data_IF_220474457541
#
_entry.id   IF_220474457541
#
_cell.length_a   1.000
_cell.length_b   1.000
_cell.length_c   1.000
_cell.angle_alpha   90.00
_cell.angle_beta   90.00
_cell.angle_gamma   90.00
#
_symmetry.space_group_name_H-M   'P 1'
#
loop_
_entity.id
_entity.type
_entity.pdbx_description
1 polymer ?
#
# COMPACT_ATOMS: atom_id res chain seq x y z
N UNK A 1 15.22 -19.84 -67.85
CA UNK A 1 16.21 -20.12 -66.90
C UNK A 1 15.89 -21.51 -66.21
N UNK A 2 16.84 -22.68 -66.76
CA UNK A 2 16.26 -24.17 -66.11
C UNK A 2 16.56 -24.20 -64.95
N UNK A 3 16.07 -25.01 -63.84
CA UNK A 3 16.39 -25.88 -62.93
C UNK A 3 17.01 -26.21 -62.51
N UNK A 4 16.98 -26.38 -60.94
CA UNK A 4 17.15 -27.48 -60.19
C UNK A 4 17.20 -27.56 -58.65
N UNK A 5 15.86 -28.43 -58.52
CA UNK A 5 15.57 -29.36 -57.45
C UNK A 5 16.76 -30.06 -56.44
N UNK A 6 17.14 -29.99 -54.93
CA UNK A 6 18.08 -30.94 -54.87
C UNK A 6 17.27 -31.21 -52.86
N UNK A 7 17.33 -32.50 -52.64
CA UNK A 7 16.68 -32.82 -51.79
C UNK A 7 17.53 -32.78 -50.18
N UNK A 8 16.89 -33.14 -49.04
CA UNK A 8 17.42 -34.30 -47.84
C UNK A 8 18.45 -33.86 -47.46
N UNK A 9 18.59 -33.60 -45.70
CA UNK A 9 19.12 -34.46 -44.99
C UNK A 9 18.15 -34.33 -43.58
N UNK A 10 17.25 -35.19 -42.72
CA UNK A 10 17.03 -35.05 -41.48
C UNK A 10 18.11 -35.36 -40.46
N UNK A 11 18.55 -35.41 -39.60
CA UNK A 11 19.23 -35.91 -38.68
C UNK A 11 18.68 -35.43 -36.93
N UNK A 12 18.57 -36.28 -36.15
CA UNK A 12 17.81 -36.65 -35.07
C UNK A 12 19.06 -37.07 -34.09
N UNK A 13 19.59 -35.79 -33.17
CA UNK A 13 20.02 -36.50 -31.99
C UNK A 13 19.86 -36.20 -30.74
N UNK A 14 19.38 -38.28 -30.15
CA UNK A 14 19.08 -38.17 -29.19
C UNK A 14 20.55 -37.79 -27.65
N UNK A 15 20.02 -37.00 -26.90
CA UNK A 15 20.72 -37.40 -25.81
C UNK A 15 20.35 -38.23 -24.68
N UNK A 16 21.14 -39.34 -24.24
CA UNK A 16 21.19 -40.07 -23.12
C UNK A 16 21.39 -38.85 -21.66
N UNK A 17 20.41 -39.32 -21.01
CA UNK A 17 20.32 -38.41 -19.56
C UNK A 17 21.67 -39.11 -18.99
N UNK A 18 22.30 -38.10 -17.91
CA UNK A 18 22.81 -39.03 -16.96
C UNK A 18 22.58 -38.09 -15.54
N UNK A 19 22.52 -38.76 -14.15
CA UNK A 19 22.01 -38.79 -12.68
C UNK A 19 22.81 -38.04 -12.07
N UNK A 20 22.05 -37.20 -11.58
CA UNK A 20 22.15 -36.41 -9.88
C UNK A 20 23.12 -35.58 -9.16
N UNK A 21 22.77 -34.57 -8.40
CA UNK A 21 22.07 -34.64 -7.33
C UNK A 21 21.05 -34.24 -6.92
N UNK A 22 20.01 -34.23 -6.51
CA UNK A 22 19.14 -34.16 -5.65
C UNK A 22 19.24 -33.10 -4.86
N UNK A 23 18.61 -31.64 -4.91
CA UNK A 23 17.97 -30.86 -3.94
C UNK A 23 17.37 -29.60 -4.64
N UNK A 24 16.59 -29.92 -5.34
CA UNK A 24 15.70 -28.87 -6.07
C UNK A 24 14.28 -29.03 -4.76
N UNK A 25 14.32 -27.40 -3.94
CA UNK A 25 13.00 -27.63 -3.27
C UNK A 25 11.86 -27.62 -4.29
N UNK A 26 10.94 -28.27 -4.75
CA UNK A 26 10.04 -27.92 -5.43
C UNK A 26 8.89 -27.90 -4.32
N UNK A 27 8.59 -26.39 -4.40
CA UNK A 27 7.47 -25.46 -3.65
C UNK A 27 7.26 -24.78 -3.80
N UNK A 28 6.78 -24.28 -5.33
CA UNK A 28 6.47 -22.90 -5.51
C UNK A 28 4.77 -23.42 -6.36
N UNK A 29 3.93 -23.52 -5.56
CA UNK A 29 2.40 -22.93 -6.04
C UNK A 29 2.10 -21.80 -5.92
N UNK A 30 2.80 -21.24 -7.10
CA UNK A 30 1.75 -19.89 -8.31
C UNK A 30 0.68 -20.93 -8.38
N UNK A 31 -1.00 -20.43 -8.14
CA UNK A 31 -2.05 -20.34 -8.44
C UNK A 31 -2.27 -19.20 -9.46
N UNK A 32 -2.45 -19.36 -10.68
CA UNK A 32 -2.84 -18.71 -11.65
C UNK A 32 -4.52 -18.60 -11.59
N UNK A 33 -4.83 -17.41 -11.40
CA UNK A 33 -6.95 -17.06 -11.37
C UNK A 33 -6.74 -17.03 -13.05
N UNK A 34 -7.75 -17.37 -13.55
CA UNK A 34 -8.65 -17.16 -14.75
C UNK A 34 -8.29 -15.69 -15.47
N UNK A 35 -7.88 -14.85 -14.73
CA UNK A 35 -8.12 -13.60 -15.20
C UNK A 35 -6.34 -12.83 -15.06
N UNK A 36 -5.00 -13.56 -15.14
CA UNK A 36 -3.97 -13.03 -14.15
C UNK A 36 -3.44 -12.87 -13.33
N UNK A 37 -4.29 -13.26 -11.88
CA UNK A 37 -3.88 -12.59 -10.83
C UNK A 37 -2.65 -13.47 -10.51
N UNK A 38 -1.57 -13.16 -9.84
CA UNK A 38 -0.45 -13.67 -9.07
C UNK A 38 -0.46 -13.68 -7.45
N UNK A 39 -0.88 -14.67 -7.06
CA UNK A 39 -0.74 -14.54 -5.60
C UNK A 39 0.48 -15.57 -5.21
N UNK A 40 1.30 -14.62 -3.93
CA UNK A 40 2.95 -15.14 -3.58
C UNK A 40 2.13 -15.64 -2.15
N UNK A 41 2.56 -16.42 -1.86
CA UNK A 41 2.33 -16.97 -0.85
C UNK A 41 3.96 -17.48 -0.03
N UNK A 42 4.62 -16.82 0.48
CA UNK A 42 5.98 -17.16 0.81
C UNK A 42 6.14 -18.59 1.92
N UNK A 43 6.24 -19.70 1.57
CA UNK A 43 6.51 -20.57 2.29
C UNK A 43 8.49 -20.40 2.97
N UNK A 44 7.72 -20.30 4.62
CA UNK A 44 9.08 -20.04 5.43
C UNK A 44 9.45 -21.26 6.02
N UNK A 45 10.36 -21.42 5.53
CA UNK A 45 10.75 -22.84 6.59
C UNK A 45 12.72 -22.15 6.68
N UNK A 46 12.94 -23.15 7.90
CA UNK A 46 12.34 -23.49 9.14
C UNK A 46 12.94 -22.98 10.51
N UNK A 47 12.09 -22.05 10.98
CA UNK A 47 12.40 -21.39 12.62
C UNK A 47 11.55 -20.59 12.82
N UNK A 48 10.83 -20.91 13.86
CA UNK A 48 9.63 -20.85 14.55
C UNK A 48 8.92 -19.48 13.89
N UNK A 49 8.10 -19.62 12.95
CA UNK A 49 7.18 -17.77 12.73
C UNK A 49 5.53 -18.42 12.62
N UNK A 50 5.22 -18.23 13.57
CA UNK A 50 3.39 -18.25 13.40
C UNK A 50 3.28 -18.07 11.86
N UNK A 51 2.43 -18.76 10.73
CA UNK A 51 1.68 -18.39 9.96
C UNK A 51 0.64 -17.15 9.70
N UNK A 52 1.29 -16.19 9.47
CA UNK A 52 0.34 -14.83 9.35
C UNK A 52 0.16 -15.26 8.59
N UNK A 53 -1.92 -15.49 8.66
CA UNK A 53 -2.40 -15.44 8.05
C UNK A 53 -3.37 -14.41 7.48
N UNK A 54 -3.00 -13.85 5.90
CA UNK A 54 -2.50 -12.76 5.32
C UNK A 54 -3.62 -13.09 3.96
N UNK A 55 -4.22 -12.29 3.29
CA UNK A 55 -5.32 -12.22 2.50
C UNK A 55 -5.39 -10.98 1.49
N UNK A 56 -5.24 -11.20 0.27
CA UNK A 56 -5.52 -10.04 -0.64
C UNK A 56 -6.27 -9.36 -1.55
N UNK A 57 -6.56 -8.44 -1.69
CA UNK A 57 -7.55 -8.17 -2.45
C UNK A 57 -7.64 -7.16 -3.36
N UNK A 58 -8.11 -7.11 -4.13
CA UNK A 58 -8.51 -5.88 -5.58
C UNK A 58 -9.65 -4.91 -4.72
N UNK A 59 -8.73 -3.68 -4.73
CA UNK A 59 -10.42 -2.67 -3.92
C UNK A 59 -10.82 -2.15 -5.30
N UNK A 60 -12.03 -1.55 -4.87
CA UNK A 60 -12.75 -0.60 -5.92
C UNK A 60 -12.25 0.22 -6.56
N UNK A 61 -10.86 0.69 -5.86
CA UNK A 61 -10.11 2.01 -6.79
C UNK A 61 -9.08 0.70 -7.60
N UNK A 62 -9.21 -0.64 -7.59
CA UNK A 62 -7.78 -1.22 -8.02
C UNK A 62 -6.45 -1.38 -7.85
N UNK A 63 -6.36 -0.54 -6.79
CA UNK A 63 -5.45 -0.97 -5.82
C UNK A 63 -5.62 -2.21 -5.06
N UNK A 64 -3.89 -2.30 -4.64
CA UNK A 64 -4.31 -3.96 -3.70
C UNK A 64 -4.35 -3.34 -2.63
N UNK A 65 -5.43 -4.33 -1.66
CA UNK A 65 -5.37 -4.53 -0.09
C UNK A 65 -5.39 -5.59 0.95
N UNK A 66 -4.60 -5.68 1.94
CA UNK A 66 -3.73 -6.57 2.35
C UNK A 66 -4.70 -6.55 3.65
N UNK A 67 -5.37 -7.81 3.98
CA UNK A 67 -6.05 -8.18 5.40
C UNK A 67 -4.96 -9.10 6.18
N UNK A 68 -4.29 -8.86 7.17
CA UNK A 68 -3.62 -9.73 8.00
C UNK A 68 -4.00 -9.49 9.36
N UNK A 69 -3.28 -10.53 10.38
CA UNK A 69 -3.21 -10.77 11.72
C UNK A 69 -2.24 -9.30 12.40
N UNK A 70 -2.72 -8.75 13.25
CA UNK A 70 -2.22 -7.78 14.01
C UNK A 70 -0.80 -8.17 14.76
N UNK A 71 -0.36 -8.19 14.80
CA UNK A 71 0.99 -9.23 15.42
C UNK A 71 1.34 -8.40 16.55
N UNK A 72 1.08 -9.08 17.47
CA UNK A 72 1.39 -8.66 18.93
C UNK A 72 2.69 -7.96 19.49
N UNK A 73 3.23 -7.18 18.45
CA UNK A 73 4.38 -6.23 18.70
C UNK A 73 3.65 -5.05 19.31
N UNK A 74 4.36 -4.92 21.03
CA UNK A 74 4.31 -3.66 21.29
C UNK A 74 4.79 -2.31 20.84
N UNK A 75 3.93 -1.84 20.63
CA UNK A 75 3.69 -0.05 20.03
C UNK A 75 4.35 0.23 21.68
N UNK A 76 5.77 0.61 22.19
CA UNK A 76 6.49 1.44 23.20
C UNK A 76 6.46 2.60 22.05
N UNK A 77 5.28 3.28 21.95
CA UNK A 77 5.68 4.53 21.16
C UNK A 77 5.13 5.52 22.35
N UNK A 78 5.20 6.36 23.56
CA UNK A 78 4.99 7.41 24.15
C UNK A 78 3.87 7.28 24.30
N UNK A 79 3.50 6.77 25.27
CA UNK A 79 2.02 6.61 26.02
C UNK A 79 1.09 7.89 26.08
N UNK A 80 0.37 8.76 25.55
CA UNK A 80 -0.47 9.27 25.60
C UNK A 80 -1.45 8.94 25.97
N UNK A 81 -1.95 8.96 27.17
CA UNK A 81 -2.90 8.51 28.17
C UNK A 81 -4.69 8.27 27.44
N UNK A 82 -5.14 7.03 27.40
CA UNK A 82 -6.10 6.77 26.73
C UNK A 82 -7.17 7.53 27.05
N UNK A 83 -7.54 8.08 26.25
CA UNK A 83 -8.64 9.47 25.64
C UNK A 83 -9.99 8.21 25.87
N UNK A 84 -11.15 8.49 26.40
CA UNK A 84 -12.55 8.30 25.75
C UNK A 84 -13.10 9.17 24.55
N UNK A 85 -12.28 9.75 24.29
CA UNK A 85 -12.43 10.70 23.07
C UNK A 85 -11.60 10.08 21.36
N UNK A 86 -11.96 10.62 20.65
CA UNK A 86 -11.13 10.16 19.04
C UNK A 86 -10.17 11.26 19.63
N UNK A 87 -8.77 10.90 18.92
CA UNK A 87 -7.45 11.47 18.79
C UNK A 87 -6.88 11.52 18.10
N UNK A 88 -6.02 12.19 17.54
CA UNK A 88 -4.49 12.17 17.11
C UNK A 88 -3.40 11.85 18.23
N UNK A 89 -3.23 9.84 17.53
CA UNK A 89 -2.24 9.39 18.73
C UNK A 89 -0.54 9.67 17.97
N UNK A 90 -0.58 10.03 17.31
CA UNK A 90 0.91 9.37 16.60
C UNK A 90 1.15 10.86 15.35
N UNK A 91 1.99 11.20 14.92
CA UNK A 91 2.28 11.85 13.80
C UNK A 91 3.41 10.87 13.26
N UNK A 92 3.64 11.08 11.69
CA UNK A 92 4.41 10.46 11.02
C UNK A 92 5.64 11.10 11.00
N UNK A 93 6.68 10.11 10.54
CA UNK A 93 8.48 10.10 10.83
C UNK A 93 8.94 11.74 10.20
N UNK A 94 10.13 12.01 10.20
CA UNK A 94 10.42 13.38 9.93
C UNK A 94 10.49 13.53 8.53
N UNK A 95 10.54 12.55 8.00
CA UNK A 95 11.09 12.01 6.24
C UNK A 95 9.56 12.24 5.72
N UNK A 96 8.79 12.55 6.02
CA UNK A 96 7.19 12.47 5.58
C UNK A 96 6.43 13.42 5.10
N UNK A 97 6.91 14.42 5.06
CA UNK A 97 5.64 16.00 4.94
C UNK A 97 5.13 15.84 3.36
N UNK A 98 4.12 16.15 3.74
CA UNK A 98 3.66 15.80 2.28
C UNK A 98 2.51 17.31 1.87
N UNK A 99 2.65 17.95 1.30
CA UNK A 99 1.64 19.17 1.22
C UNK A 99 0.13 18.19 1.03
N UNK A 100 -0.53 19.37 1.92
CA UNK A 100 -2.15 18.49 1.65
C UNK A 100 -2.94 18.89 0.64
N UNK A 101 -2.70 19.75 -0.06
CA UNK A 101 -3.60 20.15 -1.83
C UNK A 101 -2.13 19.45 -2.54
N UNK A 102 -3.18 19.16 -3.65
CA UNK A 102 -2.20 19.06 -4.71
C UNK A 102 -1.33 19.90 -5.09
N UNK A 103 0.23 19.84 -4.89
CA UNK A 103 0.91 20.95 -5.71
C UNK A 103 1.76 21.02 -7.17
N UNK A 104 1.80 21.55 -7.71
CA UNK A 104 2.53 21.83 -9.07
C UNK A 104 4.67 21.87 -8.70
N UNK A 105 5.28 21.26 -9.02
CA UNK A 105 7.18 21.71 -8.84
C UNK A 105 7.18 22.88 -9.34
N UNK A 106 8.03 23.60 -9.38
CA UNK A 106 8.24 24.76 -9.36
C UNK A 106 8.41 25.16 -10.87
N UNK A 107 8.76 26.16 -11.64
CA UNK A 107 9.01 26.16 -13.21
C UNK A 107 10.56 26.70 -13.19
N UNK A 108 11.27 26.93 -12.06
CA UNK A 108 12.96 26.65 -12.11
C UNK A 108 13.52 25.22 -11.33
N UNK A 109 13.37 24.87 -12.17
CA UNK A 109 14.07 22.98 -12.08
C UNK A 109 15.17 23.30 -11.03
N UNK A 110 14.94 23.14 -9.94
CA UNK A 110 15.78 22.97 -8.90
C UNK A 110 16.03 21.87 -8.35
N UNK A 111 15.93 20.19 -9.61
CA UNK A 111 16.75 19.42 -9.51
C UNK A 111 16.37 18.32 -10.82
N UNK A 112 17.53 17.85 -11.29
CA UNK A 112 17.73 17.49 -12.74
C UNK A 112 16.83 15.66 -13.09
N UNK A 113 16.04 15.59 -11.95
CA UNK A 113 14.92 14.47 -12.21
C UNK A 113 13.26 14.81 -11.81
N UNK A 114 13.56 16.19 -11.82
CA UNK A 114 11.84 16.66 -11.76
C UNK A 114 11.81 17.45 -13.06
N UNK A 115 10.83 17.21 -13.95
CA UNK A 115 10.09 17.22 -14.98
C UNK A 115 9.26 18.64 -14.57
N UNK A 116 9.86 20.16 -14.73
CA UNK A 116 8.82 21.16 -14.27
C UNK A 116 7.60 21.18 -14.62
N UNK A 117 6.81 21.73 -14.18
CA UNK A 117 5.54 21.57 -14.23
C UNK A 117 4.72 20.50 -13.81
N UNK A 118 5.63 19.61 -13.33
CA UNK A 118 4.78 18.43 -13.19
C UNK A 118 3.51 18.49 -11.86
N UNK A 119 2.52 17.99 -11.71
CA UNK A 119 1.80 17.86 -10.57
C UNK A 119 1.68 16.75 -10.19
N UNK A 120 1.96 16.81 -8.49
CA UNK A 120 2.28 15.69 -7.45
C UNK A 120 0.48 16.13 -6.65
N UNK A 121 0.60 14.70 -6.41
CA UNK A 121 -1.07 14.45 -5.35
C UNK A 121 -0.66 14.48 -4.54
N UNK A 122 -1.39 15.26 -3.41
CA UNK A 122 -1.21 15.94 -2.31
C UNK A 122 -2.15 14.89 -1.25
N UNK A 123 -1.97 15.22 -0.21
CA UNK A 123 -2.34 14.44 1.14
C UNK A 123 -4.19 13.88 1.16
N UNK A 124 -4.39 14.81 0.82
CA UNK A 124 -6.16 15.20 0.62
C UNK A 124 -6.97 13.95 -0.63
N UNK A 125 -6.11 14.34 -1.54
CA UNK A 125 -6.64 13.18 -3.01
C UNK A 125 -6.51 11.90 -2.75
N UNK A 126 -5.12 11.65 -2.22
CA UNK A 126 -4.51 10.50 -1.80
C UNK A 126 -5.49 9.50 -0.64
N UNK A 127 -5.73 10.57 0.68
CA UNK A 127 -6.12 9.83 1.36
C UNK A 127 -7.93 9.86 0.86
N UNK A 128 -8.34 10.33 0.28
CA UNK A 128 -9.87 10.14 -0.90
C UNK A 128 -9.55 9.57 -1.25
N UNK A 129 -8.47 8.98 -2.45
CA UNK A 129 -8.24 7.79 -3.44
C UNK A 129 -8.65 6.28 -2.71
N UNK A 130 -7.50 6.54 -1.18
CA UNK A 130 -7.31 5.17 -0.32
C UNK A 130 -9.25 5.31 0.10
N UNK A 131 -9.10 5.83 1.19
CA UNK A 131 -11.26 5.51 1.53
C UNK A 131 -11.86 5.45 0.59
N UNK A 132 -11.97 5.88 -1.01
CA UNK A 132 -12.73 5.27 -1.92
C UNK A 132 -12.93 3.72 -2.15
N UNK A 133 -11.65 3.33 -2.15
CA UNK A 133 -11.03 2.04 -2.40
C UNK A 133 -11.25 1.29 -0.84
N UNK A 134 -11.11 1.29 -0.25
CA UNK A 134 -11.52 0.47 1.44
C UNK A 134 -12.73 0.27 1.77
N UNK A 135 -14.39 1.21 0.85
CA UNK A 135 -14.90 0.78 1.05
C UNK A 135 -15.81 -0.65 0.82
N UNK A 136 -14.88 -0.78 -0.42
CA UNK A 136 -15.53 -1.73 -0.75
C UNK A 136 -14.30 -2.87 -1.66
N UNK A 137 -14.25 -4.68 -2.11
CA UNK A 137 -13.79 -4.96 -2.65
C UNK A 137 -14.30 -4.47 -4.65
N UNK A 138 -13.37 -4.91 -5.41
CA UNK A 138 -13.58 -4.73 -7.04
C UNK A 138 -15.47 -5.06 -7.29
N UNK A 139 -15.37 -5.94 -6.94
CA UNK A 139 -16.83 -6.77 -6.99
C UNK A 139 -18.25 -5.98 -6.03
N UNK A 140 -17.80 -4.94 -5.40
CA UNK A 140 -18.57 -3.95 -4.29
C UNK A 140 -19.05 -4.71 -3.15
N UNK A 141 -18.48 -5.84 -2.66
CA UNK A 141 -18.39 -6.31 -1.63
C UNK A 141 -17.89 -4.99 -0.22
N UNK A 142 -18.41 -5.07 0.35
CA UNK A 142 -17.75 -4.35 2.05
C UNK A 142 -16.58 -5.13 2.04
N UNK A 143 -15.67 -4.29 2.58
CA UNK A 143 -14.02 -5.11 3.32
C UNK A 143 -14.54 -5.35 4.47
N UNK A 144 -14.59 -6.61 4.95
CA UNK A 144 -14.71 -6.93 6.66
C UNK A 144 -13.62 -6.98 7.15
N UNK A 145 -13.01 -6.20 8.54
CA UNK A 145 -11.90 -6.40 9.27
C UNK A 145 -12.09 -6.98 10.50
N UNK A 146 -11.93 -8.23 10.53
CA UNK A 146 -12.41 -9.10 11.86
C UNK A 146 -11.48 -8.19 13.07
N UNK A 147 -11.89 -8.72 14.24
CA UNK A 147 -11.12 -8.36 15.18
C UNK A 147 -9.45 -9.00 15.59
N UNK A 148 -8.73 -8.18 16.02
CA UNK A 148 -7.45 -7.98 16.00
C UNK A 148 -6.85 -8.19 14.53
N UNK A 149 -7.46 -7.95 13.20
CA UNK A 149 -7.27 -7.78 11.90
C UNK A 149 -6.75 -6.36 11.52
N UNK A 150 -5.16 -6.37 10.79
CA UNK A 150 -5.13 -4.96 10.29
C UNK A 150 -5.33 -4.98 8.39
N UNK A 151 -6.03 -4.12 8.22
CA UNK A 151 -6.18 -3.81 6.85
C UNK A 151 -4.85 -2.84 6.33
N UNK A 152 -4.41 -3.00 5.22
CA UNK A 152 -2.72 -2.55 4.89
C UNK A 152 -3.46 -2.29 3.01
N UNK A 153 -2.83 -0.77 3.00
CA UNK A 153 -2.69 -0.79 1.23
C UNK A 153 -1.24 0.49 1.10
N UNK A 154 -0.41 0.51 0.18
CA UNK A 154 0.55 1.93 -0.13
C UNK A 154 -0.34 2.71 -1.43
N UNK A 155 -0.19 3.82 -1.21
CA UNK A 155 -0.29 4.85 -2.28
C UNK A 155 0.87 5.20 -2.84
N UNK A 156 1.41 4.81 -3.74
CA UNK A 156 2.06 5.40 -4.75
C UNK A 156 1.66 6.89 -5.80
N UNK A 157 0.13 6.01 -6.53
CA UNK A 157 -0.12 6.39 -7.94
C UNK A 157 -1.43 7.32 -7.63
N UNK A 158 -2.52 7.97 -8.64
CA UNK A 158 -3.28 8.19 -8.49
C UNK A 158 -3.81 7.05 -9.02
N UNK A 159 -3.08 6.27 -9.97
CA UNK A 159 -4.08 4.73 -10.65
C UNK A 159 -2.91 3.81 -10.32
N UNK A 160 -3.10 3.51 -9.52
CA UNK A 160 -2.60 2.42 -8.96
C UNK A 160 -1.84 0.83 -9.41
N UNK A 161 -3.10 0.66 -10.42
CA UNK A 161 -3.14 -0.76 -11.63
C UNK A 161 -2.75 -0.23 -12.54
N UNK A 162 -2.34 0.74 -13.49
CA UNK A 162 -1.51 1.28 -14.11
C UNK A 162 -0.02 1.65 -13.84
N UNK A 163 -0.03 2.28 -12.92
CA UNK A 163 1.57 3.08 -11.85
C UNK A 163 1.35 4.47 -13.07
N UNK A 164 0.22 5.06 -13.22
CA UNK A 164 0.40 6.55 -13.92
C UNK A 164 -0.65 7.39 -13.03
N UNK A 165 -0.70 8.59 -14.02
CA UNK A 165 -1.69 9.96 -13.41
C UNK A 165 -0.46 10.43 -12.48
N UNK A 166 -1.05 11.41 -11.56
CA UNK A 166 -0.67 11.92 -10.39
C UNK A 166 0.46 11.19 -9.43
N UNK A 167 1.48 11.42 -9.29
CA UNK A 167 2.90 10.74 -8.24
C UNK A 167 2.30 11.16 -7.01
N UNK A 168 2.28 10.75 -5.32
CA UNK A 168 2.20 10.97 -4.32
C UNK A 168 3.81 12.31 -4.68
N UNK A 169 3.47 13.22 -3.90
CA UNK A 169 4.62 13.70 -3.77
C UNK A 169 4.87 14.66 -2.56
N UNK A 170 6.13 14.48 -1.59
CA UNK A 170 6.43 14.95 -0.50
C UNK A 170 6.89 16.06 -0.76
N UNK A 171 7.25 16.75 0.73
CA UNK A 171 7.80 18.38 0.40
C UNK A 171 9.23 18.21 -0.43
N UNK A 172 9.19 19.45 -0.97
CA UNK A 172 9.98 19.69 -2.19
C UNK A 172 9.64 18.89 -3.34
N UNK A 173 8.73 18.36 -3.92
CA UNK A 173 8.53 17.72 -4.82
C UNK A 173 9.06 16.30 -4.95
N UNK A 174 9.55 15.92 -3.56
CA UNK A 174 10.28 14.29 -3.69
C UNK A 174 9.11 13.29 -3.96
N UNK A 175 9.54 12.66 -4.78
CA UNK A 175 8.52 11.16 -5.36
C UNK A 175 8.48 10.55 -3.64
N UNK A 176 7.45 9.97 -3.51
CA UNK A 176 7.44 9.50 -2.12
C UNK A 176 5.90 8.64 -2.11
N UNK A 177 5.44 7.63 -1.09
CA UNK A 177 4.44 7.08 -1.16
C UNK A 177 3.57 7.39 0.00
N UNK A 178 2.18 7.13 0.68
CA UNK A 178 1.77 6.68 1.47
C UNK A 178 1.12 5.57 2.20
N UNK A 179 1.79 4.91 3.24
CA UNK A 179 1.45 3.63 3.48
C UNK A 179 0.19 3.88 4.58
N UNK A 180 -0.90 3.43 4.07
CA UNK A 180 -2.10 3.12 5.07
C UNK A 180 -2.67 1.93 5.58
N UNK A 181 -3.21 1.95 6.93
CA UNK A 181 -3.52 1.00 7.67
C UNK A 181 -4.97 1.58 8.29
N UNK A 182 -5.44 0.37 8.47
CA UNK A 182 -6.74 0.39 9.49
C UNK A 182 -6.48 -0.64 10.17
N UNK A 183 -6.17 -0.40 12.05
CA UNK A 183 -6.21 -1.64 12.83
C UNK A 183 -7.58 -1.65 13.24
N UNK A 184 -8.08 -2.95 13.28
CA UNK A 184 -9.50 -3.41 14.34
C UNK A 184 -8.86 -4.12 15.49
N UNK A 185 -8.27 -3.35 17.08
CA UNK A 185 -8.29 -3.75 17.71
C UNK A 185 -9.91 -4.17 18.67
N UNK A 186 -10.99 -3.60 18.03
CA UNK A 186 -12.21 -4.07 19.08
C UNK A 186 -12.49 -5.88 19.09
N UNK A 187 -13.71 -5.97 19.61
CA UNK A 187 -14.21 -6.72 19.76
C UNK A 187 -14.72 -7.57 18.55
N UNK A 188 -15.47 -6.38 17.68
CA UNK A 188 -16.62 -6.29 16.64
C UNK A 188 -15.54 -6.31 15.49
N UNK A 189 -16.37 -6.78 14.70
CA UNK A 189 -16.03 -6.31 12.73
C UNK A 189 -15.98 -4.74 12.74
N UNK A 190 -15.29 -4.57 11.56
CA UNK A 190 -14.72 -3.37 11.46
C UNK A 190 -15.25 -3.20 9.73
N UNK A 191 -16.67 -2.74 9.96
CA UNK A 191 -16.26 -1.68 7.94
C UNK A 191 -16.15 -0.92 7.62
N UNK A 192 -14.99 -0.16 6.90
CA UNK A 192 -14.56 1.18 6.96
C UNK A 192 -15.60 1.44 6.19
N UNK A 193 -16.04 3.09 6.82
CA UNK A 193 -17.28 3.96 6.39
C UNK A 193 -15.71 4.63 5.33
N UNK A 194 -16.65 5.69 4.05
CA UNK A 194 -15.99 6.09 3.12
C UNK A 194 -15.31 7.14 3.82
N UNK A 195 -16.68 7.83 4.44
CA UNK A 195 -16.85 9.53 4.92
C UNK A 195 -15.93 9.72 6.19
N UNK A 196 -16.08 8.46 6.94
CA UNK A 196 -15.41 8.78 8.04
C UNK A 196 -13.96 8.34 7.81
N UNK A 197 -13.96 7.52 6.95
CA UNK A 197 -12.39 7.01 6.71
C UNK A 197 -11.74 8.28 6.32
N UNK A 198 -12.15 9.41 5.13
CA UNK A 198 -11.71 10.49 5.25
C UNK A 198 -11.64 11.44 5.76
N UNK A 199 -13.14 11.83 7.10
CA UNK A 199 -12.75 12.74 7.68
C UNK A 199 -11.83 12.32 9.50
N UNK A 200 -11.63 10.99 9.60
CA UNK A 200 -10.67 10.63 10.85
C UNK A 200 -8.99 10.59 9.94
N UNK A 201 -8.99 10.44 9.13
CA UNK A 201 -7.75 10.63 8.10
C UNK A 201 -7.23 12.45 8.09
N UNK A 202 -8.17 12.94 7.49
CA UNK A 202 -7.72 14.49 7.46
C UNK A 202 -7.12 15.03 8.73
N UNK A 203 -7.91 14.88 10.02
CA UNK A 203 -7.61 15.01 11.18
C UNK A 203 -6.17 15.40 11.36
N UNK A 204 -5.35 14.60 10.79
CA UNK A 204 -4.14 14.62 10.91
C UNK A 204 -3.47 15.95 10.28
N UNK A 205 -4.48 16.42 9.22
CA UNK A 205 -3.85 17.59 8.07
C UNK A 205 -5.05 18.83 8.93
N UNK A 206 -5.59 18.88 9.68
CA UNK A 206 -6.42 20.17 9.72
C UNK A 206 -5.29 21.11 10.67
N UNK A 207 -5.43 22.49 10.94
CA UNK A 207 -4.89 23.83 11.34
C UNK A 207 -4.20 23.39 12.74
N UNK A 208 -5.24 23.16 13.57
CA UNK A 208 -4.91 22.73 14.90
C UNK A 208 -4.33 21.17 15.29
N UNK A 209 -3.92 20.94 14.21
CA UNK A 209 -3.26 19.06 14.29
C UNK A 209 -1.59 19.15 14.89
N UNK A 210 -0.97 19.10 16.10
CA UNK A 210 0.14 18.44 16.08
C UNK A 210 0.80 17.90 15.02
N UNK A 211 0.37 17.18 13.70
CA UNK A 211 0.97 17.26 12.64
C UNK A 211 0.83 17.87 11.52
N UNK A 212 0.41 18.74 11.39
CA UNK A 212 0.25 19.99 10.68
C UNK A 212 1.15 21.07 10.48
N UNK A 213 1.69 21.24 9.60
CA UNK A 213 2.91 22.21 9.17
C UNK A 213 2.23 23.50 8.66
N UNK A 214 2.04 24.43 9.36
CA UNK A 214 1.47 26.08 9.22
C UNK A 214 2.40 26.29 8.10
N UNK A 215 4.10 26.01 8.11
CA UNK A 215 4.68 26.84 7.48
C UNK A 215 4.67 26.90 5.60
N UNK A 216 4.49 25.58 5.72
CA UNK A 216 4.13 24.62 3.85
C UNK A 216 3.06 24.45 3.90
N UNK A 217 2.14 24.12 4.42
CA UNK A 217 0.58 23.76 4.58
C UNK A 217 0.43 22.46 4.03
N UNK A 218 1.37 21.54 4.96
CA UNK A 218 2.03 20.21 4.29
C UNK A 218 1.37 19.83 6.20
N UNK A 219 1.18 17.74 5.82
CA UNK A 219 1.32 17.54 7.04
C UNK A 219 2.04 16.19 6.75
N UNK A 220 2.73 15.92 8.15
CA UNK A 220 3.56 14.19 8.35
C UNK A 220 2.39 12.97 8.25
N UNK A 221 1.14 13.44 8.28
CA UNK A 221 0.38 12.29 8.51
C UNK A 221 0.43 11.57 10.04
N UNK A 222 0.14 10.59 10.25
CA UNK A 222 0.23 9.72 11.30
C UNK A 222 -1.01 8.75 11.94
N UNK A 223 -1.44 8.69 12.53
CA UNK A 223 -2.36 7.91 13.25
C UNK A 223 -3.77 8.57 13.89
N UNK A 224 -4.82 8.22 13.55
CA UNK A 224 -6.43 8.45 14.50
C UNK A 224 -6.79 7.17 15.26
N UNK A 225 -6.79 7.44 16.36
CA UNK A 225 -7.81 6.62 17.64
C UNK A 225 -9.15 7.04 17.52
N UNK A 226 -10.04 6.14 17.12
CA UNK A 226 -11.36 5.99 17.12
C UNK A 226 -11.89 5.09 18.59
N UNK A 227 -12.51 5.44 19.27
CA UNK A 227 -13.59 5.07 20.54
C UNK A 227 -12.57 4.61 21.75
N UNK A 228 -11.37 5.32 22.10
CA UNK A 228 -10.41 4.58 23.22
C UNK A 228 -9.69 3.46 22.60
N UNK A 229 -9.09 3.53 21.42
CA UNK A 229 -8.05 2.85 20.77
C UNK A 229 -8.74 1.39 20.25
N UNK A 230 -10.25 1.27 20.28
CA UNK A 230 -10.56 0.18 19.30
C UNK A 230 -10.28 -0.10 18.11
N UNK A 231 -10.45 1.64 17.09
CA UNK A 231 -10.01 1.39 15.61
C UNK A 231 -8.84 2.27 15.77
N UNK A 232 -7.91 2.17 14.85
CA UNK A 232 -7.01 3.33 14.52
C UNK A 232 -6.85 3.20 13.25
N UNK A 233 -6.87 4.46 12.35
CA UNK A 233 -6.39 5.13 11.07
C UNK A 233 -5.23 5.58 10.88
N UNK A 234 -4.43 4.82 9.89
CA UNK A 234 -2.89 5.22 9.85
C UNK A 234 -2.79 5.83 8.33
N UNK A 235 -2.53 7.21 8.15
CA UNK A 235 -1.64 7.53 7.32
C UNK A 235 -0.02 7.94 6.76
N UNK A 236 0.92 7.67 6.36
CA UNK A 236 2.46 7.50 7.26
C UNK A 236 2.84 7.87 6.00
N UNK A 237 3.46 8.92 5.64
CA UNK A 237 3.36 9.36 3.89
C UNK A 237 5.41 9.03 4.14
N UNK A 238 5.58 8.48 3.44
CA UNK A 238 7.30 7.69 3.39
C UNK A 238 7.70 8.20 2.18
N UNK A 239 9.22 8.48 1.67
CA UNK A 239 10.39 8.50 0.45
C UNK A 239 10.34 7.25 -0.18
N UNK A 240 10.11 7.50 -1.40
CA UNK A 240 10.56 6.11 -2.13
C UNK A 240 11.87 6.07 -2.27
#
# INVERSE_FOLDING_TARGET
MHSSILLLLASTASVLAAPRPSGELESRKQFKGKDGMVVNIDDAAPGKTEKRNSQTFKSKGGFTVTISDATSGSDKRDTIEARSSDYVSSCGGTSGWIPIADSQSPSTGIWPFQKEGTWYWGYQNTVTGFCNGVAADYDGNPFNIAPGKILSSTRKWQFELEGNGRRVGLKNFVAGHIEFEIHNKSKDNHIPDKDKCIEYLMKMAATDSSCYGSNNKDTKGGTWQVGADKISYHALPAKD
#
